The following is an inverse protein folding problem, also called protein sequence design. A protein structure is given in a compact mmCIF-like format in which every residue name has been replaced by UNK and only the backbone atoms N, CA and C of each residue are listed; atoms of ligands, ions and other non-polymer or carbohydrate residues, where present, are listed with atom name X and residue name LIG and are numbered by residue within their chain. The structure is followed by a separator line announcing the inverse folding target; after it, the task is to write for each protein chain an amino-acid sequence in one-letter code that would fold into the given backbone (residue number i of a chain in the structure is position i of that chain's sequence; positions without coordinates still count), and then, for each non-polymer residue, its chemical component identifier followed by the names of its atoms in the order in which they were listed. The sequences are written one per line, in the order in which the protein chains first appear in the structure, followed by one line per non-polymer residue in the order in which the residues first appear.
data_IF_135224195372
#
_entry.id   IF_135224195372
#
_cell.length_a   1.000
_cell.length_b   1.000
_cell.length_c   1.000
_cell.angle_alpha   90.00
_cell.angle_beta   90.00
_cell.angle_gamma   90.00
#
_symmetry.space_group_name_H-M   'P 1'
#
loop_
_entity.id
_entity.type
_entity.pdbx_description
1 polymer ?
#
# COMPACT_ATOMS: atom_id res chain seq x y z
N UNK A 1 -4.03 -35.61 -7.19
CA UNK A 1 -3.46 -35.34 -5.62
C UNK A 1 -2.83 -34.26 -5.70
N UNK A 2 -3.44 -33.04 -5.12
CA UNK A 2 -3.38 -31.71 -5.37
C UNK A 2 -2.49 -31.38 -4.04
N UNK A 3 -1.18 -30.93 -4.26
CA UNK A 3 -0.23 -30.49 -3.44
C UNK A 3 -1.03 -28.91 -2.65
N UNK A 4 -0.92 -28.88 -1.22
CA UNK A 4 -1.09 -27.88 -0.44
C UNK A 4 -0.20 -27.08 -1.25
N UNK A 5 -0.88 -25.68 -2.01
CA UNK A 5 -0.44 -24.07 -1.78
C UNK A 5 -0.06 -23.80 -0.30
N UNK A 6 1.17 -23.39 0.26
CA UNK A 6 1.57 -22.57 0.85
C UNK A 6 1.31 -21.14 0.65
N UNK A 7 0.02 -20.81 1.15
CA UNK A 7 -0.28 -18.87 1.20
C UNK A 7 1.19 -18.68 1.69
N UNK A 8 1.68 -17.95 0.81
CA UNK A 8 2.86 -17.67 1.57
C UNK A 8 2.62 -16.54 2.56
N UNK A 9 2.88 -16.56 3.84
CA UNK A 9 3.06 -15.08 4.58
C UNK A 9 3.62 -14.18 3.80
N UNK A 10 2.42 -13.10 3.50
CA UNK A 10 3.53 -12.23 2.42
C UNK A 10 3.71 -11.28 4.11
N UNK A 11 5.41 -10.87 3.84
CA UNK A 11 5.55 -9.36 5.14
C UNK A 11 5.43 -8.59 4.37
N UNK A 12 4.55 -7.74 4.36
CA UNK A 12 4.29 -6.20 3.95
C UNK A 12 5.26 -5.39 4.36
N UNK A 13 6.75 -5.67 4.04
CA UNK A 13 7.80 -4.50 4.38
C UNK A 13 6.85 -3.05 4.22
N UNK A 14 6.87 -2.64 4.98
CA UNK A 14 6.51 -1.60 5.42
C UNK A 14 7.77 -0.13 5.49
N UNK A 15 8.65 0.31 4.30
CA UNK A 15 10.05 1.18 4.63
C UNK A 15 8.87 1.97 3.50
N UNK A 16 8.36 3.16 4.32
CA UNK A 16 8.16 4.86 4.02
C UNK A 16 8.90 5.56 4.72
N UNK A 17 10.10 6.24 3.56
CA UNK A 17 11.62 6.52 3.88
C UNK A 17 11.07 7.91 5.04
N UNK A 18 12.37 7.93 5.84
CA UNK A 18 12.67 9.13 7.25
C UNK A 18 11.58 8.92 8.45
N UNK A 19 11.48 8.09 9.04
CA UNK A 19 11.84 7.80 10.78
C UNK A 19 12.83 7.04 10.97
N UNK A 20 13.79 7.43 11.64
CA UNK A 20 15.03 6.14 12.02
C UNK A 20 14.28 5.12 13.12
N UNK A 21 13.79 4.23 12.74
CA UNK A 21 13.63 3.15 13.36
C UNK A 21 13.14 1.32 12.21
N UNK A 22 13.97 0.55 12.19
CA UNK A 22 14.17 -0.28 11.64
C UNK A 22 12.49 -1.01 11.31
N UNK A 23 12.35 -0.85 9.91
CA UNK A 23 11.30 -1.30 9.31
C UNK A 23 10.92 -3.39 10.08
N UNK A 24 9.68 -3.00 10.67
CA UNK A 24 9.65 -4.47 11.29
C UNK A 24 8.87 -5.23 10.54
N UNK A 25 9.09 -6.10 9.57
CA UNK A 25 9.03 -7.42 9.15
C UNK A 25 8.56 -8.13 10.23
N UNK A 26 7.56 -8.77 10.30
CA UNK A 26 7.06 -9.80 12.03
C UNK A 26 8.19 -10.52 12.43
N UNK A 27 9.14 -9.91 13.32
CA UNK A 27 9.93 -10.71 13.66
C UNK A 27 9.65 -12.36 14.69
N UNK A 28 10.73 -13.13 14.42
CA UNK A 28 10.69 -14.37 15.62
C UNK A 28 10.58 -13.49 17.18
N UNK A 29 9.74 -13.21 17.41
CA UNK A 29 9.22 -12.34 18.90
C UNK A 29 8.03 -11.75 19.01
N UNK A 30 7.77 -11.51 17.89
CA UNK A 30 6.33 -10.27 17.58
C UNK A 30 4.71 -11.64 18.25
N UNK A 31 4.23 -11.00 19.07
CA UNK A 31 3.45 -11.65 19.23
C UNK A 31 1.78 -10.41 19.12
N UNK A 32 0.57 -11.64 18.71
CA UNK A 32 -0.84 -11.11 18.55
C UNK A 32 -1.25 -9.79 19.45
N UNK A 33 -1.63 -8.74 19.08
CA UNK A 33 -1.83 -7.77 20.10
C UNK A 33 -3.40 -6.98 19.57
N UNK A 34 -4.09 -7.12 18.45
CA UNK A 34 -5.80 -7.42 18.08
C UNK A 34 -5.94 -7.48 16.88
N UNK A 35 -7.10 -7.37 16.82
CA UNK A 35 -8.06 -7.48 15.48
C UNK A 35 -9.00 -6.20 14.70
N UNK A 36 -8.00 -5.91 13.73
CA UNK A 36 -8.56 -4.61 12.98
C UNK A 36 -9.52 -4.88 12.03
N UNK A 37 -10.67 -5.07 11.95
CA UNK A 37 -12.14 -5.56 11.11
C UNK A 37 -12.67 -4.36 10.69
N UNK A 38 -12.71 -4.62 9.01
CA UNK A 38 -12.96 -3.34 7.78
C UNK A 38 -14.23 -4.06 7.49
N UNK A 39 -15.73 -4.18 7.41
CA UNK A 39 -16.83 -3.71 5.95
C UNK A 39 -17.52 -5.21 6.53
N UNK A 40 -18.35 -5.33 7.01
CA UNK A 40 -19.31 -6.54 6.87
C UNK A 40 -20.93 -6.23 7.55
N UNK A 41 -21.98 -6.09 6.57
CA UNK A 41 -22.87 -6.72 6.94
C UNK A 41 -23.22 -8.35 7.40
N UNK A 42 -22.26 -8.87 7.84
CA UNK A 42 -22.23 -10.65 7.50
C UNK A 42 -21.61 -10.82 8.52
N UNK A 43 -20.98 -10.30 9.05
CA UNK A 43 -19.86 -10.67 10.33
C UNK A 43 -19.86 -9.77 10.97
N UNK A 44 -19.76 -9.81 12.09
CA UNK A 44 -19.63 -8.55 13.28
C UNK A 44 -18.14 -9.13 14.08
N UNK A 45 -17.37 -8.08 14.15
CA UNK A 45 -15.90 -8.24 15.38
C UNK A 45 -15.88 -9.30 16.33
N UNK A 46 -17.04 -9.57 16.87
CA UNK A 46 -17.28 -10.54 18.22
C UNK A 46 -17.10 -11.77 17.74
N UNK A 47 -17.94 -12.05 16.28
CA UNK A 47 -17.93 -13.40 15.76
C UNK A 47 -16.62 -13.86 15.24
N UNK A 48 -15.65 -12.93 14.40
CA UNK A 48 -14.43 -13.00 14.18
C UNK A 48 -13.21 -13.38 14.93
N UNK A 49 -13.67 -12.47 16.48
CA UNK A 49 -12.67 -12.81 17.33
C UNK A 49 -12.80 -14.24 17.83
N UNK A 50 -14.26 -14.84 18.04
CA UNK A 50 -14.45 -15.93 18.32
C UNK A 50 -14.05 -17.09 17.58
N UNK A 51 -14.07 -16.94 15.98
CA UNK A 51 -13.53 -17.77 15.16
C UNK A 51 -12.01 -17.43 15.52
N UNK A 52 -11.23 -16.63 15.36
CA UNK A 52 -9.67 -16.26 15.50
C UNK A 52 -9.35 -17.35 17.19
N UNK A 53 -10.23 -16.75 17.88
CA UNK A 53 -9.86 -17.57 19.35
C UNK A 53 -8.51 -17.33 19.85
N UNK A 54 -7.90 -16.75 19.69
CA UNK A 54 -6.18 -15.76 20.04
C UNK A 54 -6.02 -14.91 20.67
N UNK A 55 -5.66 -14.78 22.04
CA UNK A 55 -5.39 -13.75 22.66
C UNK A 55 -4.50 -13.17 23.10
N UNK A 56 -4.39 -11.59 23.42
CA UNK A 56 -3.14 -11.33 23.88
C UNK A 56 -1.96 -11.22 23.90
N UNK A 57 -0.72 -11.59 23.07
CA UNK A 57 0.30 -12.41 23.52
C UNK A 57 0.72 -13.78 22.64
N UNK A 58 -0.43 -14.08 22.24
CA UNK A 58 -0.43 -15.43 20.85
C UNK A 58 0.73 -15.03 19.86
N UNK A 59 1.90 -16.33 20.01
CA UNK A 59 2.71 -16.06 18.99
C UNK A 59 2.83 -16.59 17.54
N UNK A 60 3.50 -16.02 16.29
CA UNK A 60 3.09 -16.33 15.29
C UNK A 60 2.75 -17.60 14.76
N UNK A 61 3.07 -18.65 15.30
CA UNK A 61 2.69 -19.77 14.61
C UNK A 61 1.28 -20.30 15.12
N UNK A 62 0.64 -19.53 16.27
CA UNK A 62 -0.69 -19.86 16.82
C UNK A 62 -1.74 -18.45 15.70
N UNK A 63 -1.28 -17.34 15.47
CA UNK A 63 -1.71 -16.43 14.62
C UNK A 63 -1.67 -17.31 13.54
N UNK A 64 -0.88 -18.34 12.45
CA UNK A 64 -1.36 -18.23 11.48
C UNK A 64 -1.95 -19.66 11.71
N UNK A 65 -1.77 -20.88 12.09
CA UNK A 65 -3.16 -21.62 12.58
C UNK A 65 -4.69 -20.82 12.52
N UNK A 66 -4.87 -19.38 13.40
CA UNK A 66 -5.80 -19.13 13.15
C UNK A 66 -6.49 -18.18 12.28
N UNK A 67 -5.91 -17.54 11.00
CA UNK A 67 -5.92 -17.34 9.97
C UNK A 67 -6.08 -18.62 8.80
N UNK A 68 -5.69 -19.54 8.95
CA UNK A 68 -6.15 -20.57 8.41
C UNK A 68 -7.01 -21.20 8.94
N UNK A 69 -7.95 -21.16 10.15
CA UNK A 69 -8.85 -21.30 10.28
C UNK A 69 -10.45 -20.18 10.22
N UNK A 70 -9.94 -19.16 9.79
CA UNK A 70 -10.68 -18.12 9.42
C UNK A 70 -10.99 -18.53 7.94
N UNK A 71 -9.66 -18.46 7.41
CA UNK A 71 -9.75 -18.44 6.00
C UNK A 71 -10.67 -19.27 5.39
N UNK A 72 -10.87 -20.86 6.28
CA UNK A 72 -11.14 -22.02 5.82
C UNK A 72 -12.92 -21.44 6.05
N UNK A 73 -13.14 -21.01 7.14
CA UNK A 73 -14.48 -20.61 7.56
C UNK A 73 -15.04 -19.67 7.01
N UNK A 74 -14.65 -18.49 6.21
CA UNK A 74 -15.05 -17.26 5.18
C UNK A 74 -14.90 -18.19 3.70
N UNK A 75 -13.86 -19.18 3.51
CA UNK A 75 -14.16 -19.35 2.08
C UNK A 75 -15.61 -20.23 2.06
N UNK A 76 -15.24 -21.06 2.94
CA UNK A 76 -17.13 -21.74 3.13
C UNK A 76 -17.88 -21.23 3.23
N UNK A 77 -18.33 -20.09 3.18
CA UNK A 77 -19.36 -19.25 3.22
C UNK A 77 -19.22 -18.37 2.24
N UNK A 78 -18.43 -18.41 1.73
CA UNK A 78 -18.35 -17.72 0.15
C UNK A 78 -18.36 -15.97 0.15
N UNK A 79 -17.50 -15.97 1.86
CA UNK A 79 -17.14 -14.69 1.80
C UNK A 79 -15.92 -13.77 1.29
N UNK A 80 -16.03 -13.38 0.07
CA UNK A 80 -14.92 -12.67 -0.66
C UNK A 80 -14.12 -12.03 0.60
N UNK A 81 -12.65 -12.24 1.07
CA UNK A 81 -12.10 -11.61 2.40
C UNK A 81 -10.75 -11.35 1.96
N UNK A 82 -9.73 -10.41 2.37
CA UNK A 82 -8.41 -9.92 2.37
C UNK A 82 -7.80 -10.22 3.68
N UNK A 83 -7.24 -11.08 4.07
CA UNK A 83 -6.44 -11.50 5.72
C UNK A 83 -4.93 -10.92 5.94
N UNK A 84 -4.42 -10.08 6.34
CA UNK A 84 -2.94 -9.67 6.39
C UNK A 84 -2.83 -9.63 8.32
N UNK A 85 -1.12 -9.97 7.60
CA UNK A 85 -0.56 -9.82 9.37
C UNK A 85 0.34 -8.40 9.37
N UNK A 86 -0.35 -7.40 10.27
CA UNK A 86 0.03 -6.02 9.88
C UNK A 86 1.39 -5.76 11.17
N UNK A 87 2.56 -5.61 11.29
CA UNK A 87 3.06 -5.59 12.05
C UNK A 87 2.82 -3.67 12.96
N UNK A 88 3.36 -3.77 14.05
CA UNK A 88 2.49 -2.36 15.15
C UNK A 88 3.49 -1.82 15.45
N UNK A 89 3.80 -1.59 17.00
CA UNK A 89 5.07 -1.30 17.67
C UNK A 89 6.11 -2.85 17.34
N UNK A 90 7.12 -2.19 18.07
CA UNK A 90 8.45 -2.98 17.99
C UNK A 90 7.58 -4.33 18.84
N UNK A 91 7.72 -6.06 18.17
CA UNK A 91 7.27 -6.89 19.64
C UNK A 91 5.39 -7.18 19.08
N UNK A 92 4.86 -6.42 18.49
CA UNK A 92 3.21 -6.50 18.54
C UNK A 92 2.89 -6.84 16.46
N UNK A 93 2.23 -7.37 16.23
CA UNK A 93 1.51 -7.85 15.63
C UNK A 93 0.15 -7.99 15.51
N UNK A 94 -0.60 -7.11 14.47
CA UNK A 94 -1.97 -7.28 14.27
C UNK A 94 -2.76 -8.23 12.95
N UNK A 95 -3.95 -8.84 13.26
CA UNK A 95 -4.66 -9.08 12.20
C UNK A 95 -5.35 -8.33 11.40
N UNK A 96 -5.61 -8.12 10.51
CA UNK A 96 -6.31 -6.89 9.33
C UNK A 96 -7.53 -8.16 8.70
N UNK A 97 -8.62 -8.03 8.86
CA UNK A 97 -9.76 -9.09 8.38
C UNK A 97 -10.50 -7.67 7.28
N UNK A 98 -10.66 -7.50 6.29
CA UNK A 98 -11.51 -6.94 5.58
C UNK A 98 -11.85 -7.50 4.20
N UNK A 99 -13.34 -7.38 4.38
CA UNK A 99 -14.56 -7.83 3.71
C UNK A 99 -15.16 -7.13 2.67
N UNK A 100 -14.98 -7.73 1.60
CA UNK A 100 -15.53 -7.18 0.81
C UNK A 100 -17.09 -7.24 0.64
N UNK A 101 -17.99 -6.11 1.16
CA UNK A 101 -19.20 -6.28 0.58
C UNK A 101 -19.78 -5.40 0.16
N UNK A 102 -20.95 -6.40 -0.23
CA UNK A 102 -21.73 -5.12 -1.43
C UNK A 102 -22.26 -4.15 -1.25
N UNK A 103 -22.80 -4.24 0.47
CA UNK A 103 -23.63 -3.24 1.31
C UNK A 103 -22.20 -2.08 1.61
N UNK A 104 -20.99 -2.02 1.46
CA UNK A 104 -20.50 -1.28 1.40
C UNK A 104 -20.49 -0.34 -0.21
N UNK A 105 -20.73 1.49 0.02
CA UNK A 105 -20.54 2.25 -0.80
C UNK A 105 -19.21 1.79 -1.52
N UNK A 106 -19.62 0.97 -2.93
CA UNK A 106 -18.09 0.55 -4.11
C UNK A 106 -17.55 1.85 -4.39
N UNK A 107 -16.71 2.43 -3.75
CA UNK A 107 -15.24 3.24 -3.93
C UNK A 107 -15.03 2.59 -5.63
N UNK A 108 -15.81 4.19 -6.69
CA UNK A 108 -15.49 3.52 -7.46
C UNK A 108 -13.78 2.86 -8.37
N UNK A 109 -14.08 2.03 -8.77
CA UNK A 109 -12.91 1.75 -9.76
C UNK A 109 -12.90 1.90 -11.51
N UNK A 110 -11.42 2.55 -11.77
CA UNK A 110 -11.12 3.11 -13.24
C UNK A 110 -11.64 2.07 -14.61
N UNK A 111 -11.95 2.46 -15.05
CA UNK A 111 -12.21 1.32 -16.16
C UNK A 111 -10.71 1.61 -16.56
N UNK A 112 -10.10 0.49 -17.78
CA UNK A 112 -9.26 0.58 -18.03
C UNK A 112 -9.58 1.11 -19.88
N UNK A 113 -8.33 1.79 -19.95
CA UNK A 113 -8.61 2.90 -21.20
C UNK A 113 -9.03 2.17 -22.74
N UNK A 114 -8.18 1.24 -22.82
CA UNK A 114 -8.32 0.03 -24.04
C UNK A 114 -8.02 -1.35 -23.10
N UNK A 115 -8.94 -2.60 -22.70
CA UNK A 115 -8.50 -3.13 -22.54
C UNK A 115 -7.99 -4.21 -23.09
N UNK A 116 -6.61 -4.47 -23.05
CA UNK A 116 -5.84 -5.79 -24.43
C UNK A 116 -4.38 -5.32 -23.89
N UNK A 117 -4.07 -6.78 -24.16
CA UNK A 117 -2.43 -7.16 -23.99
C UNK A 117 -1.98 -5.89 -24.86
N UNK A 118 -0.71 -5.05 -24.32
CA UNK A 118 0.18 -4.53 -24.71
C UNK A 118 1.58 -4.75 -24.99
N UNK A 119 1.68 -4.89 -26.15
CA UNK A 119 2.96 -5.23 -26.59
C UNK A 119 4.15 -3.66 -26.30
N UNK A 120 4.99 -4.56 -25.72
CA UNK A 120 6.25 -3.46 -25.41
C UNK A 120 7.71 -3.99 -26.17
N UNK A 121 8.23 -3.27 -26.56
CA UNK A 121 9.45 -3.56 -27.28
C UNK A 121 10.41 -4.50 -26.93
N UNK A 122 10.05 -4.44 -25.57
CA UNK A 122 11.33 -6.17 -24.86
C UNK A 122 10.45 -6.40 -23.27
N UNK A 123 10.32 -7.34 -22.94
CA UNK A 123 10.22 -7.83 -21.60
C UNK A 123 11.23 -8.52 -20.87
N UNK A 124 12.46 -7.48 -21.77
CA UNK A 124 13.24 -7.62 -20.90
C UNK A 124 13.51 -6.96 -19.35
N UNK A 125 13.38 -5.87 -19.34
CA UNK A 125 12.99 -5.05 -18.15
C UNK A 125 11.74 -5.68 -17.02
N UNK A 126 10.44 -6.36 -17.64
CA UNK A 126 9.87 -7.21 -16.75
C UNK A 126 10.37 -8.53 -16.26
N UNK A 127 11.17 -9.41 -17.11
CA UNK A 127 12.10 -10.73 -16.45
C UNK A 127 13.07 -10.09 -15.62
N UNK A 128 14.05 -9.10 -15.74
CA UNK A 128 14.85 -8.46 -14.33
C UNK A 128 14.65 -7.99 -13.08
N UNK A 129 13.05 -7.07 -13.78
CA UNK A 129 12.02 -7.00 -12.15
C UNK A 129 12.14 -8.24 -11.28
N UNK A 130 11.69 -9.19 -12.17
CA UNK A 130 11.55 -10.63 -11.42
C UNK A 130 12.71 -11.08 -10.41
N UNK A 131 13.85 -10.60 -11.42
CA UNK A 131 15.45 -11.50 -10.87
C UNK A 131 16.03 -9.99 -9.35
N UNK A 132 15.21 -9.18 -9.46
CA UNK A 132 15.54 -7.97 -8.59
C UNK A 132 14.85 -8.77 -7.24
N UNK A 133 13.18 -8.92 -7.70
CA UNK A 133 12.08 -9.61 -6.36
C UNK A 133 13.01 -10.93 -5.58
N UNK A 134 13.12 -11.90 -6.66
CA UNK A 134 13.93 -12.83 -6.10
C UNK A 134 14.83 -12.91 -5.35
N UNK A 135 16.17 -11.74 -5.81
CA UNK A 135 17.40 -11.85 -4.89
C UNK A 135 16.56 -10.98 -3.31
N UNK A 136 15.57 -10.25 -3.53
CA UNK A 136 15.10 -9.55 -2.30
C UNK A 136 14.49 -10.42 -1.16
N UNK A 137 13.88 -11.46 -2.01
CA UNK A 137 13.05 -12.21 -1.47
C UNK A 137 14.43 -13.51 -0.19
N UNK A 138 14.55 -14.06 -1.60
CA UNK A 138 16.27 -14.66 -0.77
C UNK A 138 17.10 -13.88 0.44
N UNK A 139 17.19 -12.52 0.24
CA UNK A 139 17.92 -12.14 1.48
C UNK A 139 17.02 -11.92 2.67
N UNK A 140 15.57 -11.91 2.64
CA UNK A 140 15.09 -11.88 3.97
C UNK A 140 14.86 -13.29 4.28
N UNK A 141 14.96 -14.13 3.46
CA UNK A 141 14.76 -15.78 3.56
C UNK A 141 15.88 -16.27 4.70
N UNK A 142 17.08 -15.19 3.90
CA UNK A 142 18.26 -16.07 4.61
C UNK A 142 18.69 -15.37 5.87
N UNK A 143 17.44 -14.45 6.32
CA UNK A 143 17.71 -13.42 7.63
C UNK A 143 18.88 -12.16 7.41
N UNK A 144 19.17 -12.22 6.06
CA UNK A 144 20.29 -10.60 5.22
C UNK A 144 19.80 -9.60 5.64
N UNK A 145 20.09 -8.27 6.11
CA UNK A 145 19.43 -7.54 6.45
C UNK A 145 20.06 -6.82 5.35
N UNK A 146 18.74 -5.84 4.63
CA UNK A 146 19.14 -5.17 3.15
C UNK A 146 17.98 -4.41 3.29
N UNK A 147 18.56 -3.01 2.71
CA UNK A 147 17.89 -0.94 2.64
C UNK A 147 17.40 -1.05 1.32
N UNK A 148 16.22 -0.52 1.18
CA UNK A 148 15.85 0.30 0.19
C UNK A 148 15.83 2.06 0.66
N UNK A 149 16.59 2.85 -0.50
CA UNK A 149 16.48 4.27 -0.34
C UNK A 149 16.10 4.67 -2.31
N UNK A 150 15.91 6.43 -1.77
CA UNK A 150 15.72 6.86 -3.02
C UNK A 150 16.87 8.18 -3.62
N UNK A 151 17.21 7.67 -4.50
CA UNK A 151 17.93 8.76 -5.19
C UNK A 151 17.67 9.50 -6.58
N UNK A 152 17.44 10.58 -6.65
CA UNK A 152 16.75 11.35 -7.25
C UNK A 152 15.64 10.64 -7.85
N UNK A 153 14.79 10.01 -7.09
CA UNK A 153 13.67 9.50 -7.01
C UNK A 153 13.88 8.36 -7.30
N UNK A 154 14.46 7.44 -8.00
CA UNK A 154 15.15 6.48 -8.14
C UNK A 154 15.42 5.20 -7.00
N UNK A 155 14.66 3.98 -7.06
CA UNK A 155 14.99 3.48 -6.26
C UNK A 155 16.51 2.53 -6.31
N UNK A 156 17.35 2.77 -4.73
CA UNK A 156 18.67 2.13 -4.87
C UNK A 156 18.59 1.14 -3.89
N UNK A 157 19.50 0.14 -3.83
CA UNK A 157 19.57 -0.92 -2.83
C UNK A 157 20.62 -0.80 -1.94
N UNK A 158 21.29 -1.20 -1.06
CA UNK A 158 22.04 -1.60 0.03
C UNK A 158 22.80 -3.31 -0.22
N UNK A 159 21.97 -3.71 -1.09
CA UNK A 159 22.80 -5.01 -1.99
C UNK A 159 22.85 -5.28 -3.49
N UNK A 160 24.79 -5.17 -3.83
CA UNK A 160 25.56 -5.01 -4.88
C UNK A 160 24.44 -5.93 -6.02
N UNK A 161 24.28 -7.36 -5.98
CA UNK A 161 23.53 -7.56 -6.78
C UNK A 161 22.30 -7.36 -7.31
N UNK A 162 21.07 -6.69 -6.32
CA UNK A 162 20.28 -5.87 -6.57
C UNK A 162 20.37 -4.83 -7.32
N UNK A 163 21.80 -3.87 -7.17
CA UNK A 163 21.77 -2.77 -8.04
C UNK A 163 22.38 -2.86 -9.18
N UNK A 164 22.97 -4.22 -9.60
CA UNK A 164 23.21 -4.59 -10.83
C UNK A 164 21.83 -5.05 -11.55
N UNK A 165 20.94 -5.67 -11.49
CA UNK A 165 19.41 -5.40 -11.48
C UNK A 165 19.06 -4.19 -12.12
N UNK A 166 19.13 -3.48 -10.94
CA UNK A 166 18.52 -1.83 -10.94
C UNK A 166 19.39 -1.19 -12.39
N UNK A 167 20.53 -1.31 -12.25
CA UNK A 167 21.19 -0.90 -13.44
C UNK A 167 21.03 -1.63 -14.69
N UNK A 168 20.77 -2.30 -14.72
CA UNK A 168 20.06 -3.18 -16.44
C UNK A 168 18.62 -2.92 -16.34
N UNK A 169 17.74 -2.22 -15.73
CA UNK A 169 16.71 -1.93 -15.79
C UNK A 169 16.63 -0.29 -16.19
N UNK A 170 17.69 -0.26 -15.62
CA UNK A 170 17.60 1.71 -15.76
C UNK A 170 18.03 2.06 -17.02
N UNK A 171 18.88 1.16 -18.10
CA UNK A 171 19.36 0.66 -19.49
C UNK A 171 18.18 1.05 -20.28
N UNK A 172 16.75 0.33 -19.85
CA UNK A 172 15.30 -0.12 -20.94
C UNK A 172 14.34 0.84 -20.41
N UNK A 173 13.99 1.21 -18.65
CA UNK A 173 12.62 1.84 -18.54
C UNK A 173 12.76 3.37 -19.30
N UNK A 174 13.86 4.23 -18.98
CA UNK A 174 13.81 6.11 -19.48
C UNK A 174 13.09 5.35 -21.20
N UNK A 175 13.75 4.82 -22.10
CA UNK A 175 13.12 4.71 -23.34
C UNK A 175 11.62 4.17 -23.50
N UNK A 176 10.88 3.26 -22.32
CA UNK A 176 10.03 2.38 -22.65
C UNK A 176 9.16 2.93 -21.65
N UNK A 177 9.17 4.38 -21.45
CA UNK A 177 8.10 5.20 -20.54
C UNK A 177 6.62 5.18 -20.64
N UNK A 178 6.57 5.60 -22.32
CA UNK A 178 5.28 5.45 -22.69
C UNK A 178 4.47 3.82 -23.12
N UNK A 179 5.39 2.93 -23.24
CA UNK A 179 5.10 1.25 -23.37
C UNK A 179 4.81 1.13 -21.94
N UNK A 180 5.02 1.43 -20.77
CA UNK A 180 4.86 0.93 -19.42
C UNK A 180 3.97 1.82 -19.28
N UNK A 181 3.59 3.32 -19.31
CA UNK A 181 2.55 3.67 -18.62
C UNK A 181 1.36 3.02 -19.58
N UNK A 182 0.93 3.15 -20.59
CA UNK A 182 -0.08 2.29 -21.73
C UNK A 182 0.06 0.57 -21.08
N UNK A 183 0.93 -0.24 -20.45
CA UNK A 183 0.12 -1.15 -19.96
C UNK A 183 0.08 -1.03 -18.63
N UNK A 184 0.17 0.07 -17.12
CA UNK A 184 -0.77 0.47 -16.77
C UNK A 184 -1.99 1.33 -17.01
N UNK A 185 -2.24 1.80 -17.99
CA UNK A 185 -3.74 2.23 -18.43
C UNK A 185 -4.42 1.10 -19.28
N UNK A 186 -4.15 -0.20 -19.70
CA UNK A 186 -4.69 -0.89 -20.64
C UNK A 186 -4.56 -2.65 -20.70
N UNK A 187 -3.55 -2.86 -19.97
CA UNK A 187 -3.26 -4.40 -19.74
C UNK A 187 -4.21 -4.83 -18.88
N UNK A 188 -4.68 -6.11 -19.52
CA UNK A 188 -6.14 -6.82 -18.07
C UNK A 188 -5.24 -7.55 -17.68
N UNK A 189 -3.89 -7.97 -17.59
CA UNK A 189 -3.30 -8.73 -16.27
C UNK A 189 -2.91 -7.74 -15.02
N UNK A 190 -3.43 -7.70 -13.96
CA UNK A 190 -2.57 -6.87 -13.00
C UNK A 190 -1.14 -6.90 -12.62
N UNK A 191 -1.19 -7.99 -12.74
CA UNK A 191 0.64 -8.29 -12.44
C UNK A 191 1.30 -7.64 -13.30
N UNK A 192 1.14 -7.61 -14.74
CA UNK A 192 1.80 -6.81 -15.58
C UNK A 192 1.44 -5.38 -15.36
N UNK A 193 0.29 -4.65 -15.28
CA UNK A 193 0.44 -3.53 -14.85
C UNK A 193 1.01 -2.96 -13.20
N UNK A 194 1.22 -3.89 -12.52
CA UNK A 194 1.87 -3.74 -11.14
C UNK A 194 3.45 -3.29 -11.23
N UNK A 195 3.66 -4.08 -11.86
CA UNK A 195 5.32 -4.48 -12.60
C UNK A 195 5.35 -3.21 -13.51
N UNK A 196 4.56 -2.82 -14.50
CA UNK A 196 4.98 -1.43 -15.22
C UNK A 196 4.93 -0.28 -14.36
N UNK A 197 4.24 0.01 -13.31
CA UNK A 197 4.25 0.51 -12.32
C UNK A 197 5.98 0.84 -11.56
N UNK A 198 5.85 -0.26 -11.16
CA UNK A 198 7.05 -0.56 -10.33
C UNK A 198 8.55 -0.14 -11.18
N UNK A 199 8.56 -0.55 -12.50
CA UNK A 199 9.51 -0.22 -13.95
C UNK A 199 9.68 1.00 -14.06
N UNK A 200 8.33 2.13 -14.06
CA UNK A 200 8.01 3.32 -14.11
C UNK A 200 9.13 4.23 -12.75
N UNK A 201 9.41 3.31 -11.83
CA UNK A 201 10.57 4.10 -11.04
C UNK A 201 11.84 4.59 -11.27
N UNK A 202 12.30 3.40 -12.44
CA UNK A 202 13.93 3.75 -12.87
C UNK A 202 13.74 4.36 -14.36
N UNK A 203 12.15 5.16 -14.80
CA UNK A 203 12.06 5.83 -16.04
C UNK A 203 12.51 7.43 -16.26
N UNK A 204 12.67 7.81 -15.06
CA UNK A 204 12.67 9.43 -15.08
C UNK A 204 11.04 10.31 -14.67
N UNK A 205 11.30 11.51 -15.57
CA UNK A 205 10.27 12.15 -15.72
C UNK A 205 9.18 12.13 -14.50
N UNK A 206 9.24 12.48 -13.40
CA UNK A 206 8.57 12.25 -12.12
C UNK A 206 7.08 12.75 -11.88
N UNK A 207 7.08 14.47 -12.46
CA UNK A 207 5.88 14.73 -12.26
C UNK A 207 5.00 14.54 -13.32
N UNK A 208 5.42 14.15 -14.81
CA UNK A 208 4.47 13.29 -16.01
C UNK A 208 4.06 12.36 -15.20
N UNK A 209 4.96 11.47 -14.43
CA UNK A 209 4.57 9.29 -14.61
C UNK A 209 3.77 9.79 -13.29
N UNK A 210 4.14 10.91 -12.10
CA UNK A 210 3.17 10.79 -10.99
C UNK A 210 1.50 11.37 -11.51
N UNK A 211 1.22 12.43 -12.32
CA UNK A 211 0.09 12.56 -12.70
C UNK A 211 0.13 11.78 -13.71
N UNK A 212 0.33 10.66 -14.23
CA UNK A 212 -0.56 9.67 -15.32
C UNK A 212 -0.77 8.68 -14.31
N UNK A 213 -0.23 8.46 -13.07
CA UNK A 213 -0.34 7.01 -12.32
C UNK A 213 -1.60 7.33 -11.19
N UNK A 214 -1.72 8.77 -11.30
CA UNK A 214 -2.84 9.40 -9.81
C UNK A 214 -4.07 8.13 -10.24
N UNK A 215 -4.17 8.09 -11.43
CA UNK A 215 -5.04 7.18 -12.03
C UNK A 215 -5.56 5.54 -11.39
N UNK A 216 -4.18 4.98 -11.49
CA UNK A 216 -3.51 3.83 -11.25
C UNK A 216 -4.48 3.72 -9.30
N UNK A 217 -4.31 4.77 -8.48
CA UNK A 217 -5.14 4.86 -7.20
C UNK A 217 -6.55 4.32 -7.31
N UNK A 218 -7.32 4.18 -8.14
CA UNK A 218 -8.58 3.70 -8.77
C UNK A 218 -8.45 2.52 -9.20
N UNK A 219 -7.63 1.63 -9.33
CA UNK A 219 -6.94 0.33 -10.23
C UNK A 219 -7.92 -0.65 -9.49
N UNK A 220 -8.56 -1.42 -10.25
CA UNK A 220 -9.47 -2.52 -9.47
C UNK A 220 -8.57 -3.58 -8.79
N UNK A 221 -7.20 -3.99 -9.04
CA UNK A 221 -6.81 -4.67 -8.26
C UNK A 221 -5.46 -4.00 -7.12
N UNK A 222 -6.12 -4.29 -6.22
CA UNK A 222 -5.28 -3.86 -4.65
C UNK A 222 -3.85 -4.15 -4.70
N UNK A 223 -3.35 -4.21 -5.22
CA UNK A 223 -1.45 -4.30 -5.18
C UNK A 223 -1.12 -3.41 -6.69
N UNK A 224 -2.17 -3.12 -7.67
CA UNK A 224 -1.59 -1.99 -8.66
C UNK A 224 -1.92 -0.47 -7.63
N UNK A 225 -2.80 -0.71 -7.30
CA UNK A 225 -3.36 0.52 -6.39
C UNK A 225 -2.05 0.87 -5.35
N UNK A 226 -1.64 -0.27 -4.97
CA UNK A 226 -0.62 -0.03 -3.96
C UNK A 226 1.28 0.42 -4.36
N UNK A 227 1.10 -0.08 -5.28
CA UNK A 227 2.45 -0.25 -5.86
C UNK A 227 2.34 1.54 -6.72
N UNK A 228 1.31 2.10 -6.89
CA UNK A 228 0.67 3.55 -7.87
C UNK A 228 1.67 4.52 -6.68
N UNK A 229 1.01 3.91 -5.13
CA UNK A 229 1.34 4.90 -3.87
C UNK A 229 2.93 4.49 -3.77
N UNK A 230 3.30 3.78 -3.70
CA UNK A 230 4.60 3.25 -3.55
C UNK A 230 5.41 3.99 -4.49
N UNK A 231 5.34 4.23 -5.68
CA UNK A 231 6.20 5.27 -6.22
C UNK A 231 5.71 6.34 -6.14
N UNK A 232 4.45 6.98 -6.13
CA UNK A 232 4.19 8.65 -5.95
C UNK A 232 4.87 8.75 -4.39
N UNK A 233 4.67 8.51 -3.52
CA UNK A 233 5.01 8.84 -2.00
C UNK A 233 6.05 9.64 -1.92
N UNK A 234 7.76 8.32 -2.35
CA UNK A 234 8.82 8.88 -1.81
C UNK A 234 9.55 10.45 -2.98
N UNK A 235 8.42 10.04 -4.06
CA UNK A 235 8.64 10.96 -4.99
C UNK A 235 7.90 12.40 -4.58
N UNK A 236 7.09 12.70 -3.57
CA UNK A 236 6.48 13.92 -3.11
C UNK A 236 7.17 14.93 -3.39
N UNK A 237 8.26 15.07 -3.38
CA UNK A 237 9.06 16.41 -2.70
C UNK A 237 9.45 16.62 -4.07
N UNK A 238 9.37 15.64 -5.17
CA UNK A 238 10.34 15.84 -6.54
C UNK A 238 9.37 16.86 -6.70
N UNK A 239 7.71 17.07 -7.09
CA UNK A 239 6.90 17.70 -7.84
C UNK A 239 6.78 18.94 -7.83
N UNK A 240 6.93 19.64 -8.85
CA UNK A 240 6.71 21.45 -8.86
C UNK A 240 5.88 21.92 -7.76
N UNK A 241 6.07 23.14 -7.67
CA UNK A 241 4.65 23.76 -6.84
C UNK A 241 3.46 23.96 -7.56
N UNK A 242 3.34 23.84 -8.83
CA UNK A 242 2.59 24.10 -9.94
C UNK A 242 1.73 22.76 -10.39
N UNK A 243 2.56 21.63 -9.30
CA UNK A 243 1.74 20.33 -9.90
C UNK A 243 0.35 20.45 -9.42
N UNK A 244 -0.32 19.47 -10.09
CA UNK A 244 -1.95 19.73 -9.96
C UNK A 244 -2.74 18.96 -8.56
N UNK A 245 -1.83 18.87 -7.13
CA UNK A 245 -2.29 18.36 -6.10
C UNK A 245 -3.38 18.41 -5.79
N UNK A 246 -5.05 19.27 -6.40
CA UNK A 246 -5.63 18.83 -5.88
C UNK A 246 -6.12 16.93 -6.40
N UNK A 247 -6.02 16.55 -7.75
CA UNK A 247 -5.74 15.55 -8.48
C UNK A 247 -5.25 13.97 -7.22
N UNK A 248 -3.71 14.52 -6.53
CA UNK A 248 -3.71 13.59 -5.90
C UNK A 248 -4.49 13.66 -4.12
N UNK A 249 -4.46 14.71 -3.73
CA UNK A 249 -5.85 14.63 -2.67
C UNK A 249 -6.84 14.05 -2.41
N UNK A 250 -7.93 14.15 -3.89
CA UNK A 250 -8.87 13.52 -4.59
C UNK A 250 -8.89 11.78 -4.81
N UNK A 251 -7.54 11.77 -5.29
CA UNK A 251 -7.17 10.31 -5.55
C UNK A 251 -7.09 9.35 -4.14
N UNK A 252 -6.25 9.99 -3.12
CA UNK A 252 -5.87 9.63 -1.59
C UNK A 252 -7.02 9.87 -0.65
N UNK A 253 -7.91 10.60 -0.94
CA UNK A 253 -9.33 10.93 0.17
C UNK A 253 -10.43 9.69 -0.55
N UNK A 254 -10.62 8.77 -1.64
CA UNK A 254 -10.89 7.71 -2.36
C UNK A 254 -10.44 6.45 -1.60
N UNK A 255 -8.96 6.39 -1.74
CA UNK A 255 -8.49 5.29 -0.98
C UNK A 255 -8.75 5.23 0.39
N UNK A 256 -9.14 6.41 1.41
CA UNK A 256 -9.60 5.90 2.61
C UNK A 256 -10.76 5.14 2.55
N UNK A 257 -12.01 5.18 1.80
CA UNK A 257 -13.00 4.51 2.14
C UNK A 257 -13.09 2.95 1.38
N UNK A 258 -11.68 3.03 1.02
CA UNK A 258 -11.28 1.51 0.65
C UNK A 258 -11.00 0.63 1.47
N UNK A 259 -11.62 -0.72 1.56
CA UNK A 259 -11.49 -1.95 2.71
C UNK A 259 -9.57 -2.11 2.96
N UNK A 260 -9.35 -2.48 2.23
CA UNK A 260 -7.43 -2.93 2.43
C UNK A 260 -7.08 -1.77 3.52
N UNK A 261 -6.49 -2.15 4.24
CA UNK A 261 -5.46 -1.14 5.25
C UNK A 261 -4.35 -0.95 4.58
N UNK A 262 -3.79 -1.65 3.49
CA UNK A 262 -2.79 -0.83 2.73
C UNK A 262 -3.12 0.47 2.03
N UNK A 263 -4.39 0.41 1.80
CA UNK A 263 -5.20 1.91 0.75
C UNK A 263 -5.15 2.52 1.82
N UNK A 264 -5.56 2.99 3.08
CA UNK A 264 -5.94 3.64 3.77
C UNK A 264 -4.45 4.04 4.25
N UNK A 265 -3.70 2.93 4.67
CA UNK A 265 -2.74 3.61 5.83
C UNK A 265 -1.72 4.55 4.74
N UNK A 266 -1.56 4.09 3.23
CA UNK A 266 -0.73 4.80 2.66
C UNK A 266 -1.27 6.13 2.09
N UNK A 267 -2.40 6.14 2.12
CA UNK A 267 -3.49 7.64 1.78
C UNK A 267 -3.20 8.63 2.65
N UNK A 268 -3.25 8.37 4.24
CA UNK A 268 -3.27 9.03 5.40
C UNK A 268 -1.71 9.37 4.91
N UNK A 269 -0.80 8.94 4.59
CA UNK A 269 0.79 9.27 4.76
C UNK A 269 0.70 10.55 3.55
N UNK A 270 0.33 9.85 2.42
CA UNK A 270 0.42 11.19 1.03
C UNK A 270 -0.48 12.53 1.48
N UNK A 271 -2.14 12.45 2.14
CA UNK A 271 -2.76 13.38 3.13
C UNK A 271 -1.98 13.92 3.72
N UNK A 272 -1.10 13.42 4.43
CA UNK A 272 -0.46 14.05 6.08
C UNK A 272 0.60 14.63 5.17
N UNK A 273 1.37 14.34 4.58
CA UNK A 273 2.39 15.03 3.11
C UNK A 273 2.12 16.40 2.66
N UNK A 274 1.26 16.16 2.09
CA UNK A 274 0.36 17.23 1.44
C UNK A 274 -0.38 18.41 2.68
N UNK A 275 -0.97 18.22 3.33
CA UNK A 275 -1.81 18.93 4.62
C UNK A 275 -0.49 19.74 5.19
N UNK A 276 1.01 19.13 5.39
CA UNK A 276 2.05 19.74 5.73
C UNK A 276 2.98 20.55 4.62
N UNK A 277 2.43 20.31 3.59
CA UNK A 277 3.28 21.36 2.52
C UNK A 277 2.07 22.66 2.12
N UNK A 278 1.20 22.39 2.35
CA UNK A 278 0.82 24.19 1.81
C UNK A 278 -0.62 24.10 2.57
N UNK A 279 -0.80 25.04 3.14
CA UNK A 279 -2.14 25.20 4.13
C UNK A 279 -3.72 25.51 3.28
N UNK A 280 -3.32 25.60 2.01
CA UNK A 280 -4.23 25.42 1.29
C UNK A 280 -4.90 23.65 0.89
N UNK A 281 -3.70 22.85 1.18
CA UNK A 281 -4.36 21.73 0.91
C UNK A 281 -4.84 21.46 1.84
N UNK A 282 -4.86 21.71 3.28
CA UNK A 282 -5.85 21.39 4.65
C UNK A 282 -7.04 21.53 4.03
N UNK A 283 -7.59 22.97 3.72
CA UNK A 283 -9.15 22.96 3.52
C UNK A 283 -9.93 21.56 2.82
N UNK A 284 -9.01 21.46 1.23
CA UNK A 284 -9.30 20.64 0.70
C UNK A 284 -9.86 19.11 0.68
N UNK A 285 -8.72 18.60 1.90
CA UNK A 285 -8.72 17.41 2.97
C UNK A 285 -9.78 17.40 3.78
N UNK A 286 -9.84 18.66 4.42
CA UNK A 286 -11.04 18.66 5.56
C UNK A 286 -12.06 18.74 4.86
N UNK A 287 -12.35 19.36 3.75
CA UNK A 287 -13.83 18.86 2.96
C UNK A 287 -14.27 17.32 2.65
N UNK A 288 -13.36 16.87 2.36
CA UNK A 288 -13.10 15.58 1.34
C UNK A 288 -13.38 14.71 2.93
N UNK A 289 -12.48 14.71 3.77
CA UNK A 289 -12.43 13.44 4.51
C UNK A 289 -12.39 13.81 6.31
N UNK A 290 -12.79 14.95 6.61
CA UNK A 290 -13.11 15.67 8.07
C UNK A 290 -14.05 13.61 8.89
N UNK A 291 -14.76 13.96 8.44
CA UNK A 291 -15.52 13.00 8.93
C UNK A 291 -14.92 11.07 9.38
N UNK A 292 -14.30 10.71 7.92
CA UNK A 292 -13.18 9.67 8.25
C UNK A 292 -12.50 9.84 8.51
N UNK A 293 -11.88 10.74 9.05
CA UNK A 293 -10.91 11.06 9.95
C UNK A 293 -10.85 10.54 11.19
N UNK A 294 -12.01 11.28 11.51
CA UNK A 294 -12.41 11.14 13.05
C UNK A 294 -13.20 9.51 13.36
N UNK A 295 -13.49 9.00 11.89
CA UNK A 295 -13.75 7.41 12.40
C UNK A 295 -12.60 6.93 12.76
N UNK A 296 -11.69 6.93 11.59
CA UNK A 296 -10.56 5.93 11.35
C UNK A 296 -9.66 6.51 12.59
N UNK A 297 -9.31 7.45 13.24
CA UNK A 297 -8.54 7.92 14.79
C UNK A 297 -9.58 7.75 15.89
N UNK A 298 -10.86 7.23 15.97
CA UNK A 298 -11.58 6.53 16.87
C UNK A 298 -11.40 4.93 16.99
N UNK A 299 -11.84 4.67 15.50
CA UNK A 299 -11.93 3.30 15.43
C UNK A 299 -10.74 2.10 15.08
N UNK A 300 -10.21 2.60 14.75
CA UNK A 300 -8.42 1.81 13.72
C UNK A 300 -7.71 1.50 15.42
N UNK A 301 -7.54 0.50 15.69
CA UNK A 301 -6.76 -0.18 16.32
C UNK A 301 -4.94 -0.36 15.89
N UNK A 302 -4.60 -0.33 14.61
CA UNK A 302 -3.25 0.02 14.09
C UNK A 302 -2.77 1.23 14.18
N UNK A 303 -1.58 1.79 14.80
CA UNK A 303 -1.05 2.48 14.72
C UNK A 303 -1.02 3.11 13.71
N UNK A 304 -0.39 2.72 12.23
CA UNK A 304 -0.24 3.07 10.62
C UNK A 304 -1.44 3.60 10.20
N UNK A 305 -2.55 3.70 10.62
CA UNK A 305 -3.65 4.02 10.58
C UNK A 305 -4.26 4.94 11.45
N UNK A 306 -4.64 4.92 12.92
CA UNK A 306 -4.74 5.73 13.66
C UNK A 306 -3.77 7.02 14.20
N UNK A 307 -2.72 6.73 13.71
CA UNK A 307 -1.79 7.74 14.32
C UNK A 307 -1.82 9.07 13.29
N UNK A 308 -1.80 8.82 11.88
CA UNK A 308 -1.75 9.71 10.93
C UNK A 308 -2.83 10.64 10.68
N UNK A 309 -4.26 9.50 10.96
CA UNK A 309 -5.37 10.55 10.59
C UNK A 309 -5.43 11.23 12.19
N UNK A 310 -4.90 10.72 13.49
CA UNK A 310 -4.95 11.78 14.22
C UNK A 310 -4.07 13.07 14.02
N UNK A 311 -3.13 12.64 13.52
CA UNK A 311 -2.22 13.65 12.92
C UNK A 311 -2.85 14.54 12.24
N UNK A 312 -3.69 14.17 11.26
CA UNK A 312 -4.30 15.37 10.27
C UNK A 312 -5.25 15.89 10.56
N UNK A 313 -5.87 15.33 11.72
CA UNK A 313 -7.22 16.07 12.59
C UNK A 313 -6.76 17.19 13.63
N UNK A 314 -5.04 16.69 14.26
CA UNK A 314 -4.98 18.38 14.84
C UNK A 314 -4.38 19.46 13.68
N UNK A 315 -4.18 19.00 12.49
CA UNK A 315 -3.24 20.03 11.38
C UNK A 315 -4.69 20.56 10.95
N UNK A 316 -5.56 20.40 11.09
CA UNK A 316 -7.37 20.74 10.64
C UNK A 316 -8.05 21.75 11.85
N UNK A 317 -7.61 21.18 12.98
CA UNK A 317 -7.80 21.87 13.95
C UNK A 317 -7.11 23.01 14.28
N UNK A 318 -5.63 23.19 13.76
CA UNK A 318 -5.14 24.29 14.01
C UNK A 318 -5.19 25.23 13.07
N UNK A 319 -5.75 24.65 11.93
CA UNK A 319 -6.13 25.64 10.64
C UNK A 319 -7.57 26.10 10.96
N UNK A 320 -8.27 25.55 11.84
CA UNK A 320 -10.02 26.24 12.26
C UNK A 320 -9.50 27.48 13.06
N UNK A 321 -8.85 27.18 13.99
CA UNK A 321 -8.01 28.70 14.98
C UNK A 321 -7.76 29.72 14.04
N UNK A 322 -7.83 29.70 12.36
CA UNK A 322 -7.24 31.02 11.71
C UNK A 322 -5.77 31.24 12.08
N UNK A 323 -4.78 31.76 11.44
CA UNK A 323 -3.68 32.51 11.59
C UNK A 323 -3.51 33.35 13.10
N UNK A 324 -2.49 32.33 13.67
CA UNK A 324 -1.98 32.95 15.11
C UNK A 324 -2.15 34.51 14.48
N UNK A 325 -2.52 35.34 15.52
CA UNK A 325 -1.92 37.04 14.93
C UNK A 325 -0.72 37.29 15.82
#
# INVERSE_FOLDING_TARGET
MRSPNLKRIFLALMLLVSVPRSAFAAEAGDVYKGLEYFGSSQLTTMELEKILALKPGANLTSIQRALDRLDKTLEGRHIPNNLEVVAGEPGSVFICVDILDSSNDTVPTRKLKNPRHVLVRSEKPFIVLDELTKRLEKLTDEGRQWSESYQDGAKKYSDEPANQCVAEIERFAPDMKEELLAVVESDPDATRRRKAVELLGWSGDVPYITNRLTDAFDDSDPKVRVAAIRYIFPRLSLLPDDYPYIRLIRAASRELNRPSHQDRSKALYVLLWLAKKNVLFVRDIKELDETRLKQLASDSVLPTVKVPAQQLLAIIAEWDKGPVQ
#
